data_IF_005144599270
#
_entry.id   IF_005144599270
#
_cell.length_a   1.000
_cell.length_b   1.000
_cell.length_c   1.000
_cell.angle_alpha   90.00
_cell.angle_beta   90.00
_cell.angle_gamma   90.00
#
_symmetry.space_group_name_H-M   'P 1'
#
loop_
_entity.id
_entity.type
_entity.pdbx_description
1 polymer ?
#
# COMPACT_ATOMS: atom_id res chain seq x y z
N UNK A 1 20.60 -12.29 -10.72
CA UNK A 1 19.30 -12.39 -10.46
C UNK A 1 18.73 -10.94 -10.17
N UNK A 2 19.71 -9.84 -9.16
CA UNK A 2 19.57 -8.60 -8.98
C UNK A 2 19.35 -7.47 -9.76
N UNK A 3 20.05 -7.49 -11.27
CA UNK A 3 20.10 -7.20 -12.57
C UNK A 3 18.53 -7.26 -12.94
N UNK A 4 18.13 -8.11 -13.42
CA UNK A 4 16.98 -9.02 -13.75
C UNK A 4 15.54 -8.57 -12.84
N UNK A 5 15.72 -8.32 -11.35
CA UNK A 5 14.51 -7.25 -10.72
C UNK A 5 14.46 -6.38 -11.32
N UNK A 6 15.89 -5.19 -11.41
CA UNK A 6 16.28 -3.99 -11.56
C UNK A 6 15.17 -3.44 -12.64
N UNK A 7 15.80 -4.37 -13.48
CA UNK A 7 15.05 -4.10 -14.88
C UNK A 7 13.29 -4.38 -15.22
N UNK A 8 13.28 -5.35 -14.62
CA UNK A 8 11.63 -5.59 -14.11
C UNK A 8 10.93 -4.05 -13.68
N UNK A 9 11.37 -4.35 -12.25
CA UNK A 9 10.75 -2.77 -11.89
C UNK A 9 11.37 -1.48 -12.55
N UNK A 10 12.35 -1.50 -13.49
CA UNK A 10 12.41 -0.61 -14.38
C UNK A 10 11.26 -0.22 -15.67
N UNK A 11 10.88 -1.23 -15.94
CA UNK A 11 9.87 -1.85 -16.95
C UNK A 11 8.59 -1.39 -16.95
N UNK A 12 8.20 -1.25 -15.12
CA UNK A 12 6.89 -1.33 -14.78
C UNK A 12 6.63 0.06 -14.12
N UNK A 13 8.25 1.17 -14.29
CA UNK A 13 8.07 2.28 -14.06
C UNK A 13 7.84 3.11 -15.14
N UNK A 14 8.34 3.00 -15.80
CA UNK A 14 8.06 3.34 -17.71
C UNK A 14 7.17 3.00 -18.22
N UNK A 15 6.10 2.33 -17.87
CA UNK A 15 4.66 1.53 -18.32
C UNK A 15 3.81 2.58 -17.62
N UNK A 16 3.98 2.68 -16.23
CA UNK A 16 3.18 3.73 -15.09
C UNK A 16 3.41 5.13 -15.34
N UNK A 17 4.77 5.40 -16.00
CA UNK A 17 4.72 6.77 -16.35
C UNK A 17 4.46 7.33 -18.14
N UNK A 18 4.40 6.38 -18.74
CA UNK A 18 3.90 6.71 -20.02
C UNK A 18 2.55 6.71 -20.32
N UNK A 19 1.76 5.64 -19.64
CA UNK A 19 0.30 5.48 -19.30
C UNK A 19 -0.70 6.64 -18.34
N UNK A 20 0.22 6.36 -17.34
CA UNK A 20 -0.76 7.33 -15.88
C UNK A 20 -0.19 8.42 -15.45
N UNK A 21 1.07 9.33 -15.62
CA UNK A 21 1.12 10.57 -15.27
C UNK A 21 0.88 11.59 -16.48
N UNK A 22 0.07 12.42 -15.89
CA UNK A 22 -0.16 13.83 -16.66
C UNK A 22 -0.01 15.22 -15.43
N UNK A 23 0.14 16.09 -16.37
CA UNK A 23 0.43 17.18 -15.82
C UNK A 23 -1.45 17.57 -15.51
N UNK A 24 -1.29 18.18 -13.88
CA UNK A 24 -2.57 18.70 -13.41
C UNK A 24 -3.19 19.92 -14.16
N UNK A 25 -4.16 20.26 -15.14
CA UNK A 25 -4.53 21.10 -15.87
C UNK A 25 -3.71 21.86 -16.60
N UNK A 26 -2.57 21.73 -16.85
CA UNK A 26 -1.39 22.38 -17.66
C UNK A 26 -0.43 22.91 -17.00
N UNK A 27 -0.69 22.86 -15.30
CA UNK A 27 -0.25 23.73 -14.82
C UNK A 27 1.13 23.16 -14.50
N UNK A 28 2.50 24.08 -14.54
CA UNK A 28 3.92 23.60 -14.50
C UNK A 28 4.40 23.12 -12.99
N UNK A 29 5.19 22.24 -12.97
CA UNK A 29 5.44 21.72 -11.77
C UNK A 29 4.04 21.24 -11.04
N UNK A 30 3.35 20.79 -11.68
CA UNK A 30 2.00 20.00 -10.96
C UNK A 30 1.77 19.03 -11.66
N UNK A 31 1.79 17.25 -11.09
CA UNK A 31 1.72 16.30 -11.94
C UNK A 31 0.66 14.97 -10.59
N UNK A 32 0.23 14.56 -11.32
CA UNK A 32 -0.53 13.48 -10.84
C UNK A 32 -1.05 12.22 -11.54
N UNK A 33 -1.37 11.35 -10.73
CA UNK A 33 -1.44 9.94 -11.60
C UNK A 33 -3.07 9.71 -12.23
N UNK A 34 -3.48 10.01 -13.85
CA UNK A 34 -4.38 9.58 -14.30
C UNK A 34 -4.92 7.51 -13.52
N UNK A 35 -6.41 7.88 -13.33
CA UNK A 35 -6.84 6.61 -12.49
C UNK A 35 -7.22 5.40 -13.28
N UNK A 36 -7.00 5.93 -15.21
CA UNK A 36 -7.32 5.20 -15.62
C UNK A 36 -6.52 4.61 -17.17
N UNK A 37 -6.02 3.58 -17.64
CA UNK A 37 -5.68 3.51 -18.84
C UNK A 37 -6.35 2.29 -19.78
N UNK A 38 -6.79 2.94 -21.25
CA UNK A 38 -6.59 4.12 -21.66
C UNK A 38 -7.51 4.94 -21.11
N UNK A 39 -6.97 6.37 -21.22
CA UNK A 39 -8.00 7.09 -20.13
C UNK A 39 -9.44 7.35 -20.39
N UNK A 40 -10.18 7.19 -19.73
CA UNK A 40 -11.69 7.29 -19.70
C UNK A 40 -11.70 9.31 -20.06
N UNK A 41 -12.89 9.42 -20.79
CA UNK A 41 -13.29 10.59 -21.04
C UNK A 41 -13.19 11.60 -19.77
N UNK A 42 -12.58 12.70 -19.83
CA UNK A 42 -12.24 13.71 -18.93
C UNK A 42 -10.96 12.92 -17.56
N UNK A 43 -10.24 11.67 -17.73
CA UNK A 43 -9.58 11.46 -16.92
C UNK A 43 -7.91 12.13 -16.80
N UNK A 44 -7.49 12.83 -17.81
CA UNK A 44 -6.61 13.57 -17.84
C UNK A 44 -7.05 14.81 -17.47
N UNK A 45 -8.09 15.33 -17.40
CA UNK A 45 -8.94 16.87 -16.44
C UNK A 45 -8.89 16.61 -15.12
N UNK A 46 -8.58 15.21 -14.88
CA UNK A 46 -8.82 14.85 -13.42
C UNK A 46 -10.31 15.22 -12.37
N UNK A 47 -10.77 14.59 -13.28
CA UNK A 47 -12.40 14.88 -13.11
C UNK A 47 -12.51 13.41 -11.92
N UNK A 48 -12.14 12.52 -12.23
CA UNK A 48 -11.88 11.38 -11.24
C UNK A 48 -10.71 11.21 -10.59
N UNK A 49 -10.16 11.36 -9.42
CA UNK A 49 -8.62 11.29 -8.56
C UNK A 49 -9.53 10.82 -7.04
N UNK A 50 -8.32 10.03 -7.00
CA UNK A 50 -8.30 8.79 -5.71
C UNK A 50 -6.91 9.31 -4.85
N UNK A 51 -7.56 9.49 -3.58
CA UNK A 51 -6.52 10.36 -3.06
C UNK A 51 -4.96 9.35 -2.37
N UNK A 52 -5.97 8.31 -2.11
CA UNK A 52 -4.96 6.90 -1.53
C UNK A 52 -4.22 6.33 -2.53
N UNK A 53 -4.30 6.17 -3.86
CA UNK A 53 -3.85 5.32 -5.05
C UNK A 53 -2.64 7.15 -5.63
N UNK A 54 -3.12 8.03 -5.00
CA UNK A 54 -1.68 8.74 -5.16
C UNK A 54 -0.74 8.44 -4.65
N UNK A 55 -0.66 8.48 -3.27
CA UNK A 55 -0.26 8.53 -2.22
C UNK A 55 0.78 6.69 -2.52
N UNK A 56 0.34 6.16 -2.86
CA UNK A 56 1.01 4.58 -3.48
C UNK A 56 1.79 5.00 -4.40
N UNK A 57 1.01 5.72 -5.45
CA UNK A 57 2.10 5.84 -6.36
C UNK A 57 3.14 6.73 -6.52
N UNK A 58 3.20 7.91 -5.42
CA UNK A 58 3.99 8.18 -4.87
C UNK A 58 5.06 7.55 -4.44
N UNK A 59 5.03 6.21 -3.61
CA UNK A 59 5.72 5.25 -2.65
C UNK A 59 6.42 4.43 -3.85
N UNK A 60 5.18 4.34 -5.02
CA UNK A 60 6.31 3.72 -5.83
C UNK A 60 7.49 4.00 -6.90
N UNK A 61 7.54 5.79 -6.94
CA UNK A 61 8.16 6.50 -7.23
C UNK A 61 9.73 6.71 -6.40
N UNK A 62 9.09 6.89 -4.92
CA UNK A 62 10.08 6.70 -3.83
C UNK A 62 11.34 5.35 -4.38
N UNK A 63 10.68 3.82 -4.13
CA UNK A 63 11.22 3.31 -4.18
C UNK A 63 12.18 3.29 -5.49
N UNK A 64 11.43 3.43 -6.78
CA UNK A 64 12.37 3.21 -7.90
C UNK A 64 13.60 4.59 -8.05
N UNK A 65 13.29 5.62 -7.03
CA UNK A 65 14.35 6.58 -6.96
C UNK A 65 15.58 5.61 -5.67
N UNK A 66 15.26 5.34 -4.83
CA UNK A 66 16.15 4.22 -4.27
C UNK A 66 16.41 3.44 -5.18
N UNK A 67 16.11 2.53 -6.13
CA UNK A 67 16.91 1.34 -6.44
C UNK A 67 17.86 2.20 -7.79
N UNK A 68 17.41 3.44 -8.55
CA UNK A 68 17.62 4.05 -9.77
C UNK A 68 17.64 5.38 -9.79
N UNK A 69 18.30 6.31 -8.25
CA UNK A 69 18.57 7.60 -8.76
C UNK A 69 18.17 8.08 -9.78
N UNK A 70 17.51 9.69 -10.12
CA UNK A 70 17.33 10.36 -10.87
C UNK A 70 16.95 11.81 -10.51
N UNK A 71 17.69 12.91 -10.59
CA UNK A 71 17.25 14.39 -10.31
C UNK A 71 16.06 14.34 -10.90
N UNK A 72 15.50 14.19 -12.28
CA UNK A 72 14.44 14.62 -12.60
C UNK A 72 12.89 13.80 -11.95
N UNK A 73 13.08 12.77 -11.29
CA UNK A 73 12.35 11.02 -10.43
C UNK A 73 12.42 12.34 -9.37
N UNK A 74 13.24 12.37 -8.16
CA UNK A 74 13.22 13.85 -7.14
C UNK A 74 12.22 14.59 -6.96
N UNK A 75 12.84 15.59 -8.19
CA UNK A 75 11.81 16.67 -8.37
C UNK A 75 10.71 15.89 -8.70
N UNK A 76 9.80 15.22 -9.47
CA UNK A 76 8.37 14.81 -10.15
C UNK A 76 7.89 14.34 -8.58
N UNK A 77 8.90 13.66 -7.80
CA UNK A 77 7.59 13.76 -6.53
C UNK A 77 7.75 14.67 -5.25
N UNK A 78 8.88 15.98 -5.93
CA UNK A 78 8.32 16.69 -5.09
C UNK A 78 6.95 17.58 -5.65
N UNK A 79 6.92 17.89 -7.14
CA UNK A 79 5.61 18.23 -7.83
C UNK A 79 4.47 17.56 -7.49
N UNK A 80 4.52 16.41 -7.27
CA UNK A 80 3.49 15.65 -7.20
C UNK A 80 2.85 15.98 -5.89
N UNK A 81 3.43 15.96 -4.74
CA UNK A 81 2.92 16.53 -3.62
C UNK A 81 2.71 17.70 -3.53
N UNK A 82 3.08 19.00 -4.33
CA UNK A 82 2.68 20.05 -4.76
C UNK A 82 1.17 19.75 -5.19
N UNK A 83 0.89 18.90 -6.10
CA UNK A 83 -0.44 18.82 -6.49
C UNK A 83 -1.32 18.13 -6.15
N UNK A 84 -0.97 16.86 -5.31
CA UNK A 84 -2.18 16.95 -3.87
C UNK A 84 -2.47 16.95 -3.00
N UNK A 85 -1.51 18.22 -2.54
CA UNK A 85 -2.35 19.63 -1.84
C UNK A 85 -3.05 20.03 -2.73
N UNK A 86 -2.36 20.53 -3.20
CA UNK A 86 -3.59 21.43 -4.65
C UNK A 86 -4.82 21.25 -5.39
N UNK A 87 -4.94 20.13 -5.40
CA UNK A 87 -5.92 19.16 -6.15
C UNK A 87 -6.73 18.91 -4.63
N UNK A 88 -6.31 18.66 -3.34
CA UNK A 88 -7.72 18.57 -2.07
C UNK A 88 -7.16 20.16 -1.15
N UNK A 89 -7.62 21.32 -2.52
CA UNK A 89 -8.17 22.57 -2.05
C UNK A 89 -7.07 22.69 -0.64
N UNK A 90 -6.25 22.88 -1.44
CA UNK A 90 -4.82 23.18 -0.35
C UNK A 90 -4.03 22.50 1.15
N UNK A 91 -5.14 21.18 1.48
CA UNK A 91 -4.88 20.51 2.91
C UNK A 91 -4.82 19.41 2.34
N UNK A 92 -3.66 18.99 3.34
CA UNK A 92 -3.15 17.27 3.51
C UNK A 92 -4.34 16.44 3.87
N UNK A 93 -5.16 16.80 4.96
CA UNK A 93 -6.07 16.51 6.04
C UNK A 93 -7.55 15.78 4.83
N UNK A 94 -7.54 14.78 4.98
CA UNK A 94 -9.05 14.42 4.77
C UNK A 94 -10.08 14.11 5.68
N UNK A 95 -11.50 13.24 5.61
CA UNK A 95 -12.63 12.90 6.16
C UNK A 95 -12.12 11.47 6.30
N UNK A 96 -11.27 10.49 5.71
CA UNK A 96 -10.80 9.06 5.74
C UNK A 96 -9.28 9.18 6.27
N UNK A 97 -9.13 8.59 8.00
CA UNK A 97 -7.99 8.57 7.97
C UNK A 97 -6.89 7.17 7.75
N UNK A 98 -7.31 6.51 6.89
CA UNK A 98 -6.86 5.40 6.05
C UNK A 98 -5.54 6.46 4.63
N UNK A 99 -6.60 6.78 4.22
CA UNK A 99 -6.11 8.04 3.43
C UNK A 99 -4.92 8.84 3.69
N UNK A 100 -5.41 9.44 4.73
CA UNK A 100 -4.61 10.78 5.43
C UNK A 100 -3.20 9.50 5.84
N UNK A 101 -3.23 8.13 6.21
CA UNK A 101 -2.01 7.68 6.92
C UNK A 101 -1.38 6.98 5.66
N UNK A 102 -1.26 6.91 4.46
CA UNK A 102 -1.20 6.03 3.51
C UNK A 102 -0.72 7.50 3.15
N UNK A 103 -0.62 8.79 2.78
CA UNK A 103 -0.37 10.05 2.31
C UNK A 103 1.06 10.25 3.35
N UNK A 104 1.04 10.34 4.81
CA UNK A 104 1.46 10.63 5.80
C UNK A 104 2.86 9.28 5.56
N UNK A 105 2.84 8.01 5.24
CA UNK A 105 3.59 7.31 5.11
C UNK A 105 4.75 7.67 3.45
N UNK A 106 4.06 7.84 2.81
CA UNK A 106 4.82 8.24 1.93
C UNK A 106 5.57 9.30 1.87
N UNK A 107 4.72 10.24 2.68
CA UNK A 107 5.48 11.73 2.72
C UNK A 107 6.65 11.31 3.82
N UNK A 108 6.27 10.68 4.80
CA UNK A 108 7.86 10.48 5.93
C UNK A 108 9.11 9.74 5.31
N UNK A 109 8.47 8.25 4.37
CA UNK A 109 9.57 7.64 3.45
C UNK A 109 10.03 8.82 2.57
N UNK A 110 10.04 10.00 1.65
CA UNK A 110 10.18 10.69 0.91
C UNK A 110 11.56 11.70 2.25
N UNK A 111 10.66 12.16 3.01
CA UNK A 111 11.29 12.97 3.90
C UNK A 111 12.68 12.25 4.65
N UNK A 112 12.56 11.07 5.06
CA UNK A 112 13.73 10.14 5.71
C UNK A 112 14.63 10.00 4.50
N UNK A 113 14.25 9.41 3.51
CA UNK A 113 15.47 8.73 2.36
C UNK A 113 15.83 9.59 1.23
N UNK A 114 14.85 10.55 1.20
CA UNK A 114 15.01 11.67 0.29
C UNK A 114 15.77 12.84 0.14
N UNK A 115 15.27 13.16 1.14
CA UNK A 115 15.68 14.51 2.31
C UNK A 115 14.31 15.76 1.73
N UNK A 116 13.34 14.77 0.99
CA UNK A 116 12.26 15.81 1.00
C UNK A 116 11.26 16.12 1.99
N UNK A 117 11.99 17.42 2.58
CA UNK A 117 11.45 17.39 4.18
C UNK A 117 10.54 18.17 4.36
N UNK A 118 8.73 17.63 4.96
CA UNK A 118 7.75 18.29 5.24
C UNK A 118 7.10 18.19 6.49
N UNK A 119 7.83 18.31 7.43
CA UNK A 119 7.75 18.13 9.01
C UNK A 119 6.19 18.70 9.93
N UNK A 120 5.80 19.93 8.82
CA UNK A 120 4.64 20.88 9.58
C UNK A 120 3.70 19.68 9.08
N UNK A 121 3.57 19.00 7.66
CA UNK A 121 2.42 18.11 7.15
C UNK A 121 2.36 17.12 7.88
N UNK A 122 3.43 16.66 8.16
CA UNK A 122 3.45 14.98 8.92
C UNK A 122 3.77 15.25 10.45
N UNK A 123 3.70 16.48 10.82
CA UNK A 123 3.07 16.43 12.63
C UNK A 123 1.54 16.96 12.77
N UNK A 124 0.98 17.47 11.45
CA UNK A 124 -0.37 17.51 11.42
C UNK A 124 -1.03 16.27 11.22
N UNK A 125 -0.74 15.42 9.90
CA UNK A 125 -1.25 14.03 10.24
C UNK A 125 -1.10 13.16 11.27
N UNK A 126 0.01 13.14 11.68
CA UNK A 126 0.17 12.89 12.76
C UNK A 126 -0.29 12.72 13.78
N UNK A 127 -0.80 13.88 14.35
CA UNK A 127 -1.87 14.69 15.29
C UNK A 127 -3.31 14.31 14.81
N UNK A 128 -3.59 14.16 13.92
CA UNK A 128 -5.20 13.91 13.55
C UNK A 128 -4.70 12.23 13.90
N UNK A 129 -4.19 11.28 13.94
CA UNK A 129 -4.04 9.51 14.46
C UNK A 129 -4.08 9.38 15.89
N UNK A 130 -3.42 10.30 16.79
CA UNK A 130 -3.28 10.55 17.93
C UNK A 130 -4.26 11.05 19.07
N UNK A 131 -5.24 12.03 17.71
CA UNK A 131 -6.80 11.96 18.74
C UNK A 131 -7.44 11.50 18.04
N UNK A 132 -7.66 11.12 17.19
CA UNK A 132 -9.04 9.54 16.37
C UNK A 132 -8.68 8.89 17.49
N UNK A 133 -8.11 8.69 18.25
CA UNK A 133 -8.29 7.22 19.01
C UNK A 133 -9.20 7.83 20.28
N UNK A 134 -10.01 6.30 20.05
CA UNK A 134 -11.02 6.44 20.92
C UNK A 134 -11.54 5.19 22.32
N UNK A 135 -11.02 5.43 23.15
CA UNK A 135 -10.67 4.51 24.15
C UNK A 135 -12.27 4.09 24.60
N UNK A 136 -13.67 5.07 24.83
CA UNK A 136 -14.55 4.70 25.26
C UNK A 136 -15.27 3.76 24.14
N UNK A 137 -14.61 3.76 23.14
CA UNK A 137 -14.91 2.41 22.25
C UNK A 137 -14.53 1.11 22.39
N UNK A 138 -13.46 0.87 23.24
CA UNK A 138 -12.52 -0.23 23.42
C UNK A 138 -11.09 0.22 22.68
N UNK A 139 -10.81 1.30 21.97
CA UNK A 139 -9.72 1.37 21.23
C UNK A 139 -9.77 1.58 20.08
N UNK A 140 -9.38 2.30 19.42
CA UNK A 140 -9.23 2.33 17.24
C UNK A 140 -9.50 3.32 17.47
N UNK A 141 -8.88 3.52 15.78
CA UNK A 141 -9.18 5.18 14.92
C UNK A 141 -10.47 4.85 14.15
N UNK A 142 -11.27 5.27 13.99
CA UNK A 142 -12.11 5.09 12.89
C UNK A 142 -11.77 5.13 11.74
N UNK A 143 -12.30 4.75 10.57
CA UNK A 143 -12.42 4.64 9.28
C UNK A 143 -12.64 5.78 8.72
N UNK A 144 -13.33 6.37 8.95
CA UNK A 144 -13.73 8.10 8.63
C UNK A 144 -13.97 8.58 9.60
N UNK A 145 -13.96 10.44 9.19
CA UNK A 145 -14.10 11.18 10.68
C UNK A 145 -16.37 11.17 10.89
N UNK A 146 -16.68 11.14 12.19
CA UNK A 146 -17.48 11.13 12.76
C UNK A 146 -18.28 9.83 12.11
N UNK A 147 -17.87 8.50 11.83
CA UNK A 147 -18.01 7.63 11.93
C UNK A 147 -17.63 6.33 13.12
N UNK A 148 -17.87 5.36 12.85
CA UNK A 148 -18.05 4.06 14.31
C UNK A 148 -17.53 2.86 14.06
N UNK A 149 -17.26 2.85 12.28
CA UNK A 149 -16.34 1.61 12.10
C UNK A 149 -14.76 1.95 12.36
N UNK A 150 -14.84 0.63 13.23
CA UNK A 150 -12.76 1.10 13.18
C UNK A 150 -12.22 0.19 12.41
N UNK A 151 -11.34 -0.06 11.78
CA UNK A 151 -10.96 -0.83 10.63
C UNK A 151 -9.40 -1.32 10.66
N UNK A 152 -9.05 -2.01 10.23
CA UNK A 152 -6.65 -2.23 10.52
C UNK A 152 -6.62 -1.43 9.03
N UNK A 153 -7.37 -1.02 8.05
CA UNK A 153 -6.57 0.16 7.25
C UNK A 153 -6.26 1.47 7.62
N UNK A 154 -7.40 1.58 8.90
CA UNK A 154 -6.87 3.00 9.30
C UNK A 154 -5.51 2.91 10.52
N UNK A 155 -6.23 1.73 11.01
CA UNK A 155 -4.88 1.60 12.38
C UNK A 155 -3.36 1.47 12.03
N UNK A 156 -3.46 0.05 10.88
CA UNK A 156 -2.21 -0.20 11.10
C UNK A 156 -1.20 0.69 10.19
N UNK A 157 -1.57 1.08 9.10
CA UNK A 157 -0.58 2.88 8.74
C UNK A 157 -0.28 3.39 9.55
N UNK A 158 -1.44 4.33 10.41
CA UNK A 158 -1.10 5.20 11.19
C UNK A 158 -0.31 5.05 12.47
N UNK A 159 -0.58 3.92 12.80
CA UNK A 159 0.96 3.03 13.90
C UNK A 159 2.06 3.15 13.36
N UNK A 160 2.18 2.27 11.91
CA UNK A 160 3.49 2.42 11.10
C UNK A 160 4.14 3.90 11.31
N UNK A 161 2.96 4.98 11.16
CA UNK A 161 3.54 6.37 11.02
C UNK A 161 4.05 6.91 12.02
N UNK A 162 3.02 6.31 13.49
CA UNK A 162 3.51 6.76 14.64
C UNK A 162 4.74 6.13 15.40
N UNK A 163 4.80 4.81 14.95
CA UNK A 163 6.27 4.06 15.72
C UNK A 163 7.34 4.86 14.53
N UNK A 164 7.65 5.05 13.38
CA UNK A 164 8.60 5.65 12.92
C UNK A 164 9.12 6.95 12.96
N UNK A 165 7.65 7.89 13.94
CA UNK A 165 8.11 8.97 13.94
C UNK A 165 8.47 9.60 15.70
N UNK A 166 8.78 8.10 16.26
CA UNK A 166 9.06 8.44 17.92
C UNK A 166 7.95 8.15 18.32
N UNK A 167 6.37 8.08 18.02
CA UNK A 167 5.42 7.53 19.18
C UNK A 167 5.27 5.93 19.49
N UNK A 168 6.41 5.69 19.41
CA UNK A 168 6.22 4.06 19.61
C UNK A 168 5.00 3.50 20.82
N UNK A 169 5.21 4.18 22.03
CA UNK A 169 4.55 3.72 22.79
C UNK A 169 2.76 3.50 22.77
N UNK A 170 2.31 4.64 21.46
CA UNK A 170 1.27 4.59 20.77
C UNK A 170 0.91 3.62 19.32
N UNK A 171 2.06 3.39 18.84
CA UNK A 171 1.71 2.37 17.85
C UNK A 171 1.88 0.98 18.54
N UNK A 172 2.11 0.66 19.66
CA UNK A 172 2.31 -0.68 20.54
C UNK A 172 1.01 -0.60 21.04
N UNK A 173 0.29 -0.02 21.63
CA UNK A 173 -1.42 0.25 21.82
C UNK A 173 -1.97 -0.01 21.04
N UNK A 174 -2.09 0.38 19.79
CA UNK A 174 -2.52 0.63 18.48
C UNK A 174 -2.43 -1.11 17.95
N UNK A 175 -1.04 -1.62 18.44
CA UNK A 175 -0.69 -2.94 17.21
C UNK A 175 -1.75 -4.13 18.34
N UNK A 176 -1.23 -3.66 19.82
CA UNK A 176 -2.43 -4.83 20.97
C UNK A 176 -3.86 -4.70 21.12
N UNK A 177 -3.81 -3.30 20.26
CA UNK A 177 -6.01 -3.52 19.46
C UNK A 177 -6.27 -4.14 18.75
N UNK A 178 -5.47 -4.22 17.17
CA UNK A 178 -5.18 -5.30 16.21
C UNK A 178 -5.59 -6.07 16.96
N UNK A 179 -4.79 -7.01 17.65
CA UNK A 179 -4.32 -8.26 17.55
C UNK A 179 -5.48 -8.68 18.51
N UNK A 180 -6.08 -8.13 19.48
CA UNK A 180 -7.28 -8.72 20.43
C UNK A 180 -8.13 -8.56 19.50
N UNK A 181 -8.66 -7.58 18.56
CA UNK A 181 -9.81 -7.23 18.40
C UNK A 181 -10.22 -7.70 16.93
N UNK A 182 -9.36 -7.65 16.17
CA UNK A 182 -9.40 -7.42 14.70
C UNK A 182 -8.44 -9.28 14.27
N UNK A 183 -7.54 -9.80 14.51
CA UNK A 183 -6.91 -10.83 14.60
C UNK A 183 -8.00 -12.17 14.80
N UNK A 184 -8.19 -12.77 13.41
CA UNK A 184 -9.14 -13.93 13.95
C UNK A 184 -8.45 -15.14 14.71
N UNK A 185 -8.95 -15.59 15.52
CA UNK A 185 -8.75 -16.92 16.14
C UNK A 185 -8.49 -18.17 15.48
N UNK A 186 -9.28 -18.14 14.78
CA UNK A 186 -8.87 -20.45 13.81
C UNK A 186 -7.77 -19.29 12.64
N UNK A 187 -8.42 -18.07 11.41
CA UNK A 187 -7.56 -18.07 10.64
C UNK A 187 -5.68 -17.73 11.01
N UNK A 188 -5.72 -16.99 12.04
CA UNK A 188 -4.80 -15.56 12.39
C UNK A 188 -4.65 -14.90 11.62
N UNK A 189 -5.79 -14.91 10.92
CA UNK A 189 -5.75 -13.40 9.54
C UNK A 189 -6.15 -12.79 10.45
N UNK A 190 -6.15 -11.02 9.80
CA UNK A 190 -6.47 -9.48 9.87
C UNK A 190 -7.96 -9.74 9.32
N UNK A 191 -8.90 -9.48 10.14
CA UNK A 191 -10.23 -9.48 9.20
C UNK A 191 -10.17 -7.55 9.27
N UNK A 192 -11.34 -7.04 8.33
CA UNK A 192 -11.52 -5.71 7.84
C UNK A 192 -11.77 -4.83 9.17
N UNK A 193 -12.26 -5.53 9.77
CA UNK A 193 -12.87 -4.00 11.15
C UNK A 193 -14.03 -4.47 12.15
N UNK A 194 -14.35 -3.51 12.75
CA UNK A 194 -15.23 -3.95 14.32
C UNK A 194 -16.42 -2.78 14.47
N UNK A 195 -17.67 -2.78 13.79
CA UNK A 195 -18.58 -2.11 14.26
C UNK A 195 -18.48 -1.20 15.67
N UNK A 196 -18.99 -0.30 16.42
CA UNK A 196 -19.42 -0.01 17.22
C UNK A 196 -20.02 -0.81 18.58
N UNK A 197 -21.28 -1.48 18.08
CA UNK A 197 -21.89 -2.42 18.20
C UNK A 197 -21.27 -3.98 19.24
N UNK A 198 -19.99 -3.64 18.42
CA UNK A 198 -19.18 -5.23 18.97
C UNK A 198 -19.16 -6.19 17.23
N UNK A 199 -20.07 -5.45 16.62
CA UNK A 199 -20.39 -7.05 14.76
C UNK A 199 -18.51 -6.42 14.56
N UNK A 200 -18.51 -8.13 14.21
CA UNK A 200 -16.92 -7.89 13.46
C UNK A 200 -17.17 -7.93 11.56
N UNK A 201 -16.90 -7.50 11.09
CA UNK A 201 -17.04 -7.09 9.92
C UNK A 201 -15.41 -8.19 9.17
N UNK A 202 -16.00 -9.73 9.03
CA UNK A 202 -14.82 -10.72 8.91
C UNK A 202 -14.12 -10.84 7.58
N UNK A 203 -14.34 -9.58 6.47
CA UNK A 203 -13.74 -9.95 5.10
C UNK A 203 -12.06 -9.70 5.64
N UNK A 204 -11.77 -10.86 5.08
CA UNK A 204 -10.15 -10.84 4.81
C UNK A 204 -9.34 -10.23 3.58
N UNK A 205 -8.61 -9.24 3.85
CA UNK A 205 -8.26 -8.53 2.48
C UNK A 205 -6.85 -8.49 2.41
N UNK A 206 -5.49 -8.89 1.39
CA UNK A 206 -4.30 -9.18 1.71
C UNK A 206 -3.00 -7.82 1.82
N UNK A 207 -3.88 -6.31 2.17
CA UNK A 207 -3.58 -5.55 2.36
C UNK A 207 -3.48 -5.00 3.89
N UNK A 208 -4.81 -5.69 4.63
CA UNK A 208 -4.92 -5.76 5.87
C UNK A 208 -4.09 -6.49 7.17
N UNK A 209 -3.29 -7.85 6.18
CA UNK A 209 -1.94 -8.19 6.45
C UNK A 209 -1.17 -7.90 6.31
N UNK A 210 -0.88 -6.87 5.52
CA UNK A 210 0.40 -6.38 4.51
C UNK A 210 0.69 -5.78 6.24
N UNK A 211 -0.21 -4.57 6.39
CA UNK A 211 -0.07 -3.49 7.18
C UNK A 211 0.51 -3.69 8.95
N UNK A 212 -0.28 -5.12 9.36
CA UNK A 212 -0.08 -5.87 10.38
C UNK A 212 1.12 -6.44 10.43
N UNK A 213 1.85 -6.61 9.64
CA UNK A 213 3.10 -7.39 9.41
C UNK A 213 3.97 -6.38 9.39
N UNK A 214 3.53 -5.55 8.37
CA UNK A 214 4.51 -4.00 8.36
C UNK A 214 4.87 -3.71 9.96
N UNK A 215 3.45 -3.06 10.76
CA UNK A 215 3.57 -2.43 12.29
C UNK A 215 3.88 -3.42 13.06
N UNK A 216 4.15 -5.27 13.20
CA UNK A 216 4.50 -5.73 14.38
C UNK A 216 5.98 -5.80 13.97
N UNK A 217 6.71 -5.80 12.54
CA UNK A 217 8.21 -5.74 12.29
C UNK A 217 9.05 -4.73 13.02
N UNK A 218 8.33 -2.93 12.35
CA UNK A 218 8.69 -1.70 13.03
C UNK A 218 8.68 -1.91 14.05
N UNK A 219 7.68 -2.42 15.21
CA UNK A 219 7.74 -2.70 16.59
C UNK A 219 8.84 -3.57 17.13
N UNK A 220 8.81 -4.81 16.46
CA UNK A 220 9.76 -5.81 16.74
C UNK A 220 11.44 -5.24 16.42
N UNK A 221 11.46 -4.31 16.10
CA UNK A 221 12.52 -3.33 15.37
C UNK A 221 13.10 -2.73 16.73
N UNK A 222 12.18 -1.77 17.28
CA UNK A 222 12.35 -1.16 17.96
C UNK A 222 11.79 -0.97 19.34
N UNK A 223 11.23 -2.36 19.55
CA UNK A 223 11.57 -2.32 21.21
C UNK A 223 11.96 -3.71 20.96
N UNK A 224 12.16 -4.17 22.69
CA UNK A 224 12.48 -5.66 23.12
C UNK A 224 11.79 -6.41 23.73
N UNK A 225 10.08 -6.21 23.02
CA UNK A 225 9.16 -6.67 23.14
C UNK A 225 9.16 -8.40 22.47
N UNK A 226 9.56 -9.31 22.84
CA UNK A 226 9.40 -10.78 21.54
C UNK A 226 7.55 -11.00 21.07
N UNK A 227 6.75 -10.44 21.70
CA UNK A 227 5.76 -10.90 21.08
C UNK A 227 5.52 -10.02 19.84
N UNK A 228 5.97 -9.17 19.25
CA UNK A 228 6.03 -8.65 18.21
C UNK A 228 6.25 -9.47 16.83
N UNK A 229 7.69 -9.76 17.28
CA UNK A 229 8.31 -10.97 16.05
C UNK A 229 7.17 -12.30 16.05
N UNK A 230 6.76 -12.76 17.19
CA UNK A 230 5.90 -14.03 17.31
C UNK A 230 4.33 -13.68 16.81
N UNK A 231 3.87 -12.16 16.65
CA UNK A 231 2.87 -12.06 15.84
C UNK A 231 3.06 -12.13 14.45
N UNK A 232 4.02 -11.69 13.84
CA UNK A 232 4.73 -11.71 12.54
C UNK A 232 5.14 -12.98 12.27
N UNK A 233 5.50 -14.32 12.95
CA UNK A 233 5.54 -15.30 12.60
C UNK A 233 3.89 -15.77 12.02
N UNK A 234 3.39 -15.80 13.14
CA UNK A 234 2.15 -16.34 13.26
C UNK A 234 1.12 -15.86 11.98
N UNK A 235 1.70 -14.49 11.34
CA UNK A 235 0.67 -13.79 10.08
C UNK A 235 1.31 -13.96 9.04
N UNK A 236 2.43 -14.32 8.88
CA UNK A 236 3.33 -14.70 7.41
C UNK A 236 2.90 -15.67 7.14
N UNK A 237 2.86 -16.98 8.63
CA UNK A 237 2.20 -18.11 8.22
C UNK A 237 0.81 -18.60 7.41
N UNK A 238 0.05 -17.68 8.25
CA UNK A 238 -1.62 -17.41 8.22
C UNK A 238 -1.46 -17.12 6.11
N UNK A 239 -0.63 -16.15 6.46
CA UNK A 239 -0.99 -15.32 4.66
C UNK A 239 -0.12 -16.47 3.73
N UNK A 240 0.59 -17.21 3.99
CA UNK A 240 1.29 -18.67 3.45
C UNK A 240 0.31 -19.72 2.99
N UNK A 241 -0.63 -19.47 3.92
CA UNK A 241 -1.64 -21.20 4.17
C UNK A 241 -2.92 -20.73 3.70
N UNK A 242 -3.48 -19.36 3.81
CA UNK A 242 -5.08 -18.85 3.31
C UNK A 242 -5.03 -17.82 2.39
N UNK A 243 -3.92 -17.38 2.08
CA UNK A 243 -3.95 -16.13 1.05
C UNK A 243 -2.58 -15.90 -0.34
N UNK A 244 -2.41 -17.49 -0.14
CA UNK A 244 -1.49 -17.70 -1.47
C UNK A 244 -2.21 -19.16 -2.02
N UNK A 245 -2.26 -19.26 -3.62
CA UNK A 245 -2.06 -20.35 -4.32
C UNK A 245 -0.71 -20.67 -5.11
N UNK A 246 -0.44 -21.95 -4.84
CA UNK A 246 0.80 -22.56 -5.11
C UNK A 246 2.04 -21.19 -4.43
N UNK A 247 2.44 -20.41 -3.79
CA UNK A 247 2.87 -19.63 -3.68
C UNK A 247 2.73 -18.44 -3.98
N UNK A 248 1.85 -17.92 -4.75
CA UNK A 248 1.14 -16.61 -5.40
C UNK A 248 0.44 -16.05 -4.84
N UNK A 249 0.60 -14.30 -4.24
CA UNK A 249 -0.71 -14.24 -3.64
C UNK A 249 -1.66 -14.09 -4.72
N UNK A 250 -3.46 -14.80 -3.91
CA UNK A 250 -4.40 -14.31 -4.67
C UNK A 250 -4.85 -12.97 -5.13
N UNK A 251 -5.33 -13.00 -6.33
CA UNK A 251 -6.11 -11.66 -6.71
C UNK A 251 -6.87 -11.20 -6.04
N UNK A 252 -7.15 -9.91 -6.36
CA UNK A 252 -8.00 -9.01 -5.11
C UNK A 252 -8.94 -8.11 -6.03
N UNK A 253 -9.18 -8.52 -7.37
CA UNK A 253 -9.74 -7.66 -8.12
C UNK A 253 -9.20 -5.91 -8.71
N UNK A 254 -9.86 -5.19 -9.33
CA UNK A 254 -9.77 -4.24 -9.88
C UNK A 254 -10.17 -3.33 -8.73
N UNK A 255 -10.16 -1.63 -8.82
CA UNK A 255 -10.47 -0.56 -8.14
C UNK A 255 -9.65 -0.42 -7.26
N UNK A 256 -10.10 -0.10 -5.91
CA UNK A 256 -9.54 -0.45 -4.88
C UNK A 256 -9.00 -1.44 -4.37
N UNK A 257 -9.64 -2.67 -4.87
CA UNK A 257 -9.00 -4.18 -4.83
C UNK A 257 -7.70 -4.30 -5.25
N UNK A 258 -7.37 -4.03 -6.27
CA UNK A 258 -6.40 -3.35 -7.11
C UNK A 258 -4.45 -3.53 -6.63
N UNK A 259 -5.08 -2.45 -5.96
CA UNK A 259 -3.45 -1.84 -4.39
C UNK A 259 -3.45 -3.22 -3.49
N UNK A 260 -4.42 -4.00 -3.23
CA UNK A 260 -4.11 -4.78 -1.94
C UNK A 260 -2.65 -5.44 -2.29
N UNK A 261 -2.50 -6.24 -2.87
CA UNK A 261 -1.89 -7.45 -3.42
C UNK A 261 -0.18 -6.66 -3.32
N UNK A 262 -0.49 -5.69 -3.70
CA UNK A 262 1.08 -4.94 -3.65
C UNK A 262 1.59 -4.12 -2.14
N UNK A 263 0.34 -3.86 -1.57
CA UNK A 263 1.07 -3.82 -0.14
C UNK A 263 1.27 -4.64 0.67
N UNK A 264 0.38 -5.84 0.67
CA UNK A 264 0.79 -7.03 1.32
C UNK A 264 2.65 -7.46 0.57
N UNK A 265 2.67 -6.68 -0.67
CA UNK A 265 4.08 -7.43 -1.10
C UNK A 265 5.13 -6.72 -0.67
N UNK A 266 4.98 -5.45 -0.74
CA UNK A 266 5.46 -4.21 0.45
C UNK A 266 5.91 -4.85 1.44
N UNK A 267 5.05 -5.10 2.44
CA UNK A 267 5.11 -5.15 3.79
C UNK A 267 6.16 -6.79 3.92
N UNK A 268 5.97 -7.65 3.14
CA UNK A 268 6.71 -8.91 3.78
C UNK A 268 7.82 -8.50 2.90
N UNK A 269 8.31 -7.43 2.08
CA UNK A 269 9.35 -7.12 1.56
C UNK A 269 10.33 -6.01 3.11
N UNK A 270 9.45 -5.85 3.75
CA UNK A 270 9.81 -5.51 5.42
C UNK A 270 10.26 -6.09 6.12
N UNK A 271 9.24 -7.47 6.35
CA UNK A 271 9.82 -8.53 7.14
C UNK A 271 11.21 -9.11 6.51
N UNK A 272 11.24 -9.51 5.09
CA UNK A 272 12.52 -10.01 4.55
C UNK A 272 13.88 -9.00 5.46
N UNK A 273 13.21 -7.70 5.16
CA UNK A 273 14.34 -6.94 5.23
C UNK A 273 15.13 -6.53 6.51
N UNK A 274 14.00 -6.44 7.84
CA UNK A 274 13.96 -5.24 8.73
C UNK A 274 13.95 -6.43 10.24
N UNK A 275 13.22 -7.65 9.75
CA UNK A 275 12.67 -8.29 10.93
C UNK A 275 14.22 -8.80 11.81
N UNK A 276 14.06 -8.74 13.23
CA UNK A 276 15.25 -9.21 13.55
C UNK A 276 15.47 -10.44 13.73
N UNK A 277 16.61 -11.17 13.31
CA UNK A 277 17.47 -12.08 13.33
C UNK A 277 17.97 -13.38 14.31
N UNK A 278 16.60 -12.38 15.62
CA UNK A 278 17.20 -13.78 16.65
C UNK A 278 17.14 -14.69 17.18
N UNK A 279 15.99 -15.29 16.33
CA UNK A 279 15.87 -17.24 16.75
C UNK A 279 15.61 -17.55 15.01
N UNK A 280 15.37 -19.05 15.29
CA UNK A 280 15.34 -19.77 13.91
C UNK A 280 13.81 -20.09 13.47
N UNK A 281 13.17 -18.70 14.45
CA UNK A 281 11.54 -18.82 13.38
C UNK A 281 11.82 -17.17 13.06
N UNK A 282 12.44 -16.35 13.22
CA UNK A 282 12.54 -15.29 12.68
C UNK A 282 12.94 -15.80 10.97
N UNK A 283 14.10 -16.10 10.97
CA UNK A 283 14.65 -16.77 9.73
C UNK A 283 13.38 -17.62 9.02
N UNK A 284 12.85 -18.36 9.48
CA UNK A 284 11.93 -19.24 8.74
C UNK A 284 10.62 -17.62 8.33
N UNK A 285 10.66 -17.11 9.05
CA UNK A 285 9.35 -16.20 8.79
C UNK A 285 9.82 -15.35 7.86
N UNK A 286 11.23 -14.88 7.70
CA UNK A 286 11.89 -14.36 6.35
C UNK A 286 11.89 -14.78 5.09
N UNK A 287 12.38 -15.81 5.21
CA UNK A 287 12.29 -17.17 4.23
C UNK A 287 11.28 -17.37 3.71
N UNK A 288 9.96 -17.82 4.25
CA UNK A 288 8.64 -17.58 4.17
C UNK A 288 7.89 -16.53 3.02
N UNK A 289 8.20 -15.17 3.51
CA UNK A 289 7.90 -14.00 3.21
C UNK A 289 8.60 -13.71 1.97
N UNK A 290 10.11 -14.07 1.91
CA UNK A 290 10.68 -13.82 0.17
C UNK A 290 9.95 -14.97 -0.47
N UNK A 291 10.56 -16.06 0.12
CA UNK A 291 9.35 -17.00 -1.09
C UNK A 291 8.25 -16.71 -1.72
N UNK A 292 7.27 -15.91 -0.66
CA UNK A 292 5.98 -15.70 -1.43
C UNK A 292 6.38 -14.82 -2.60
N UNK A 293 7.21 -13.47 -2.09
CA UNK A 293 6.90 -12.36 -2.80
C UNK A 293 7.67 -13.11 -4.20
N UNK A 294 9.19 -13.53 -3.89
CA UNK A 294 9.56 -14.26 -5.43
C UNK A 294 8.34 -14.88 -6.63
N UNK A 295 8.04 -15.57 -5.52
CA UNK A 295 7.15 -16.30 -6.40
C UNK A 295 5.74 -15.76 -7.44
N UNK A 296 5.25 -14.86 -6.55
CA UNK A 296 4.44 -13.84 -6.69
C UNK A 296 5.23 -12.72 -7.63
N UNK A 297 6.16 -12.93 -7.69
CA UNK A 297 6.75 -11.45 -8.46
C UNK A 297 7.11 -12.27 -9.89
N UNK A 298 7.63 -13.85 -9.74
CA UNK A 298 7.32 -14.41 -11.34
C UNK A 298 6.51 -14.42 -11.80
N UNK A 299 5.27 -15.19 -11.05
CA UNK A 299 4.36 -15.03 -11.57
C UNK A 299 3.92 -14.15 -12.38
N UNK A 300 3.20 -12.67 -11.58
CA UNK A 300 2.70 -11.80 -12.28
C UNK A 300 3.96 -11.28 -13.13
N UNK A 301 5.32 -11.28 -13.50
CA UNK A 301 6.11 -11.39 -14.59
C UNK A 301 5.74 -12.17 -15.75
N UNK A 302 5.10 -13.49 -15.67
CA UNK A 302 5.00 -14.45 -16.50
C UNK A 302 3.68 -13.84 -17.49
N UNK A 303 3.00 -13.56 -16.25
CA UNK A 303 1.41 -13.54 -17.05
C UNK A 303 0.84 -12.30 -17.44
N UNK A 304 2.03 -11.04 -17.07
CA UNK A 304 1.50 -9.46 -18.00
C UNK A 304 1.45 -9.90 -19.17
N UNK A 305 0.63 -8.26 -19.83
CA UNK A 305 0.82 -8.76 -21.25
C UNK A 305 1.65 -7.32 -21.39
N UNK A 306 2.46 -7.54 -23.04
CA UNK A 306 3.08 -6.68 -23.19
C UNK A 306 2.11 -5.70 -24.22
N UNK A 307 2.36 -4.31 -24.48
CA UNK A 307 1.57 -3.46 -24.73
C UNK A 307 2.29 -2.15 -25.27
N UNK A 308 2.58 -1.88 -26.68
CA UNK A 308 3.68 -0.78 -27.11
C UNK A 308 5.19 -0.88 -26.37
N UNK A 309 5.23 -2.08 -26.11
CA UNK A 309 6.66 -2.42 -25.50
C UNK A 309 6.78 -2.39 -24.13
N UNK A 310 5.32 -1.81 -23.31
CA UNK A 310 5.44 -2.36 -21.87
C UNK A 310 4.71 -2.66 -21.19
N UNK A 311 5.33 -3.48 -20.07
CA UNK A 311 4.40 -4.05 -19.46
C UNK A 311 3.15 -3.99 -18.73
N UNK A 312 2.04 -4.83 -18.72
CA UNK A 312 0.86 -4.26 -18.28
C UNK A 312 0.16 -5.70 -17.51
N UNK A 313 -0.20 -5.01 -16.01
CA UNK A 313 -0.53 -6.40 -15.03
C UNK A 313 -1.88 -6.37 -14.87
N UNK A 314 -2.26 -7.63 -14.69
CA UNK A 314 -3.41 -8.36 -14.29
C UNK A 314 -3.47 -8.13 -12.53
N UNK A 315 -4.92 -7.97 -12.43
CA UNK A 315 -5.22 -8.12 -11.31
C UNK A 315 -4.99 -9.59 -10.20
N UNK A 316 -4.86 -10.38 -10.93
CA UNK A 316 -4.88 -11.97 -10.59
C UNK A 316 -3.37 -12.08 -11.42
N UNK A 317 -2.02 -12.36 -10.53
CA UNK A 317 -1.07 -12.51 -10.77
C UNK A 317 -1.08 -14.17 -11.14
N UNK A 318 -2.28 -14.97 -10.79
CA UNK A 318 -1.75 -16.49 -11.58
C UNK A 318 -2.03 -16.66 -12.86
N UNK A 319 -2.90 -15.42 -13.50
CA UNK A 319 -3.77 -15.36 -14.60
C UNK A 319 -2.82 -14.43 -15.56
N UNK A 320 -2.90 -14.87 -17.10
CA UNK A 320 -2.53 -13.71 -17.84
C UNK A 320 -3.50 -12.65 -17.82
N UNK A 321 -3.01 -11.53 -17.90
CA UNK A 321 -3.57 -10.49 -18.08
C UNK A 321 -4.35 -9.86 -19.47
N UNK A 322 -5.48 -9.00 -18.79
CA UNK A 322 -6.70 -8.69 -20.05
C UNK A 322 -5.98 -7.51 -20.90
N UNK A 323 -6.36 -6.90 -21.91
CA UNK A 323 -6.45 -5.95 -22.37
C UNK A 323 -7.31 -5.31 -22.51
N UNK A 324 -7.60 -4.04 -21.61
CA UNK A 324 -8.43 -3.04 -21.51
C UNK A 324 -8.90 -2.58 -22.94
N UNK A 325 -10.03 -2.26 -23.24
CA UNK A 325 -10.51 -0.94 -24.24
C UNK A 325 -10.77 -0.13 -23.83
N UNK A 326 -10.87 1.51 -24.89
CA UNK A 326 -11.77 2.56 -24.12
C UNK A 326 -12.82 2.38 -23.92
N UNK A 327 -13.66 1.39 -24.84
CA UNK A 327 -15.38 0.78 -23.94
C UNK A 327 -15.19 0.10 -23.23
N UNK A 328 -14.70 -0.47 -22.39
CA UNK A 328 -14.44 -1.38 -21.26
C UNK A 328 -14.88 -0.44 -19.99
N UNK A 329 -15.95 -0.15 -19.07
CA UNK A 329 -16.35 0.75 -18.15
C UNK A 329 -15.43 0.98 -17.22
N UNK A 330 -15.05 2.22 -16.94
CA UNK A 330 -14.00 2.68 -15.92
C UNK A 330 -14.44 2.34 -14.22
N UNK A 331 -13.35 1.98 -13.64
CA UNK A 331 -13.71 2.04 -11.64
C UNK A 331 -14.69 3.47 -11.61
N UNK A 332 -15.09 3.14 -10.63
CA UNK A 332 -16.60 4.23 -9.90
C UNK A 332 -16.09 4.18 -8.44
N UNK A 333 -15.83 5.02 -7.89
CA UNK A 333 -16.27 5.57 -6.41
C UNK A 333 -17.78 5.16 -5.90
N UNK A 334 -17.85 4.56 -4.85
CA UNK A 334 -19.51 4.43 -4.58
C UNK A 334 -18.85 4.60 -3.21
N UNK A 335 -19.73 4.80 -1.92
CA UNK A 335 -19.73 4.66 -0.68
C UNK A 335 -18.57 4.73 -0.15
N UNK A 336 -17.46 5.13 -0.59
CA UNK A 336 -16.06 5.35 0.10
C UNK A 336 -15.00 4.64 -0.39
N UNK A 337 -15.62 3.58 -1.23
CA UNK A 337 -14.58 2.47 -2.42
C UNK A 337 -14.63 3.08 -3.72
N UNK A 338 -13.62 2.63 -4.22
CA UNK A 338 -13.89 2.35 -6.07
C UNK A 338 -14.07 0.85 -6.01
N UNK A 339 -15.12 0.81 -7.09
CA UNK A 339 -15.33 -0.32 -7.47
C UNK A 339 -14.28 -0.84 -8.96
N UNK A 340 -14.10 -1.95 -9.05
CA UNK A 340 -13.45 -2.10 -10.21
C UNK A 340 -13.52 -1.53 -11.24
N UNK A 341 -13.24 -1.29 -12.86
CA UNK A 341 -13.27 -1.37 -13.93
C UNK A 341 -14.02 -3.02 -14.42
N UNK A 342 -14.35 -2.56 -15.72
CA UNK A 342 -14.87 -4.26 -15.92
C UNK A 342 -13.70 -4.91 -16.71
N UNK A 343 -12.40 -4.40 -16.79
CA UNK A 343 -11.36 -5.11 -17.31
C UNK A 343 -10.34 -4.44 -16.21
N UNK A 344 -10.09 -4.91 -14.87
CA UNK A 344 -9.23 -4.75 -13.94
C UNK A 344 -8.06 -3.69 -14.11
N UNK A 345 -7.37 -4.29 -14.88
CA UNK A 345 -5.69 -3.78 -15.73
C UNK A 345 -6.08 -2.31 -15.91
N UNK A 346 -6.88 -2.28 -16.50
CA UNK A 346 -7.48 -0.54 -16.65
C UNK A 346 -7.23 0.41 -16.11
N UNK A 347 -7.58 0.08 -14.52
CA UNK A 347 -7.42 0.74 -12.77
C UNK A 347 -5.48 1.47 -12.53
N UNK A 348 -5.41 2.23 -12.32
CA UNK A 348 -3.97 2.24 -11.71
C UNK A 348 -3.39 1.45 -10.69
N UNK A 349 -4.62 1.27 -9.69
CA UNK A 349 -3.89 0.48 -8.90
C UNK A 349 -3.73 -0.75 -8.21
N UNK A 350 -3.96 -1.58 -10.01
CA UNK A 350 -3.78 -2.91 -10.94
C UNK A 350 -2.20 -2.09 -10.97
N UNK A 351 -2.18 -1.50 -11.86
CA UNK A 351 -0.62 -1.14 -12.43
C UNK A 351 0.29 -1.02 -11.22
N UNK A 352 0.13 0.29 -10.20
CA UNK A 352 0.76 0.34 -9.16
C UNK A 352 1.41 -1.05 -8.29
N UNK A 353 0.20 -2.16 -8.17
CA UNK A 353 0.69 -3.23 -7.25
C UNK A 353 1.43 -3.95 -8.23
N UNK A 354 1.43 -3.77 -9.28
CA UNK A 354 2.32 -5.18 -9.86
C UNK A 354 4.07 -4.29 -10.09
N UNK A 355 3.99 -2.55 -10.02
CA UNK A 355 5.36 -2.33 -9.96
C UNK A 355 5.90 -1.93 -8.15
N UNK A 356 5.24 -2.18 -7.79
CA UNK A 356 4.91 -2.51 -5.97
C UNK A 356 5.83 -3.49 -5.65
N UNK A 357 5.17 -4.65 -6.70
CA UNK A 357 5.81 -6.06 -5.74
C UNK A 357 7.15 -6.55 -7.08
N UNK A 358 7.06 -5.40 -8.10
CA UNK A 358 8.90 -6.18 -8.97
C UNK A 358 9.75 -4.76 -8.18
N UNK A 359 9.54 -3.61 -7.23
CA UNK A 359 10.07 -3.00 -6.51
C UNK A 359 10.93 -3.48 -5.44
N UNK A 360 9.90 -4.98 -4.51
CA UNK A 360 9.89 -5.26 -3.55
C UNK A 360 10.81 -6.43 -3.83
N UNK A 361 10.36 -7.12 -4.95
CA UNK A 361 11.01 -8.31 -5.50
C UNK A 361 12.42 -8.01 -5.43
N UNK A 362 13.27 -6.50 -6.27
CA UNK A 362 14.68 -5.90 -5.94
C UNK A 362 15.11 -6.16 -5.10
N UNK A 363 14.32 -5.43 -3.86
CA UNK A 363 14.97 -5.08 -2.99
C UNK A 363 15.08 -6.48 -1.82
N UNK A 364 14.73 -7.99 -2.16
CA UNK A 364 14.80 -9.19 -1.64
C UNK A 364 15.53 -10.15 -1.97
N UNK A 365 15.95 -10.24 -3.40
CA UNK A 365 16.61 -10.64 -4.48
C UNK A 365 17.89 -11.34 -4.38
#
# INVERSE_FOLDING_TARGET
MDVLWANRASSAEAAITARHLSPLWHLPGMQLGVVTWPPAPGATWFKNWHYWWQAHLQDCLIDAQLRDPRPDRLKYIADMQRAHRFRNVFMWTNQYYDDMAWLALAMQRASELLGLERPRALNRLRQQFLDAWMPQYGGGIPWRKQDRFFNAPANGPAAIVLARTGRVWRAEVMSDWIDKTLVDHDSHLVIDGIQEDGTLERATYTYCQGVVLGLETELAVRTAEPRHAQRVHRLVRAVRDLMTEDGVIRGSGGGDGGLFNGILARYLALVVTLLPQNSPQDADARATARDILLASAEAAWANRLTVESLPLFGADWTRTADLPTAQSAASQFVAGAVNPSKVPERDLSVQLSGWMLLEAAHVVA
#
